data_IF_455573237462
#
_entry.id   IF_455573237462
#
_cell.length_a   1.000
_cell.length_b   1.000
_cell.length_c   1.000
_cell.angle_alpha   90.00
_cell.angle_beta   90.00
_cell.angle_gamma   90.00
#
_symmetry.space_group_name_H-M   'P 1'
#
loop_
_entity.id
_entity.type
_entity.pdbx_description
1 polymer ?
#
# COMPACT_ATOMS: atom_id res chain seq x y z
N UNK A 1 3.17 10.58 1.48
CA UNK A 1 2.87 8.67 -0.13
C UNK A 1 4.32 7.89 0.52
N UNK A 2 5.57 8.27 0.21
CA UNK A 2 6.95 7.34 0.83
C UNK A 2 6.35 6.64 2.26
N UNK A 3 6.49 7.40 3.22
CA UNK A 3 6.46 7.07 4.78
C UNK A 3 5.33 6.03 5.06
N UNK A 4 4.07 6.40 4.21
CA UNK A 4 2.88 6.01 4.75
C UNK A 4 2.56 4.47 4.04
N UNK A 5 2.99 4.41 3.04
CA UNK A 5 2.97 2.86 2.30
C UNK A 5 4.50 1.88 2.97
N UNK A 6 5.66 2.58 3.18
CA UNK A 6 6.60 1.46 4.09
C UNK A 6 6.18 1.85 5.38
N UNK A 7 5.36 2.18 5.88
CA UNK A 7 4.90 2.26 7.45
C UNK A 7 3.68 1.00 7.49
N UNK A 8 2.96 1.15 6.77
CA UNK A 8 1.81 0.38 6.03
C UNK A 8 2.09 -1.13 5.82
N UNK A 9 3.23 -1.08 5.01
CA UNK A 9 3.95 -2.91 4.66
C UNK A 9 4.88 -2.91 5.66
N UNK A 10 5.40 -2.43 6.55
CA UNK A 10 6.63 -2.89 7.22
C UNK A 10 5.89 -3.43 8.22
N UNK A 11 5.61 -4.56 8.42
CA UNK A 11 5.54 -5.31 9.65
C UNK A 11 6.78 -5.86 10.83
N UNK A 12 6.77 -5.92 11.46
CA UNK A 12 7.96 -6.20 12.22
C UNK A 12 8.27 -7.51 12.30
N UNK A 13 9.36 -8.32 11.46
CA UNK A 13 9.56 -10.13 11.56
C UNK A 13 7.91 -10.42 10.72
N UNK A 14 8.09 -9.89 9.98
CA UNK A 14 6.84 -10.59 8.75
C UNK A 14 6.66 -9.86 7.30
N UNK A 15 7.16 -8.76 7.51
CA UNK A 15 7.09 -7.84 6.00
C UNK A 15 7.70 -6.35 6.04
N UNK A 16 8.55 -6.17 4.96
CA UNK A 16 9.18 -4.80 5.35
C UNK A 16 9.09 -3.75 3.54
N UNK A 17 8.55 -2.82 3.84
CA UNK A 17 8.86 -2.40 2.40
C UNK A 17 9.63 -1.39 2.26
N UNK A 18 9.68 -0.15 0.64
CA UNK A 18 10.98 0.42 0.17
C UNK A 18 10.33 1.02 -0.70
N UNK A 19 10.04 2.26 -0.68
CA UNK A 19 9.85 3.08 -1.81
C UNK A 19 10.96 3.28 -2.51
N UNK A 20 10.50 3.68 -3.94
CA UNK A 20 12.06 3.79 -4.94
C UNK A 20 10.36 5.11 -5.65
N UNK A 21 11.64 6.08 -5.43
CA UNK A 21 11.04 7.36 -5.86
C UNK A 21 11.12 7.62 -7.04
N UNK A 22 12.81 6.96 -8.01
CA UNK A 22 12.53 6.87 -9.13
C UNK A 22 12.06 6.20 -10.02
N UNK A 23 11.77 5.20 -9.70
CA UNK A 23 10.70 3.98 -10.24
C UNK A 23 9.75 4.38 -10.03
N UNK A 24 8.68 5.24 -9.41
CA UNK A 24 7.47 5.30 -8.60
C UNK A 24 6.99 3.89 -8.31
N UNK A 25 7.77 3.02 -7.68
CA UNK A 25 7.46 1.90 -6.98
C UNK A 25 8.05 1.20 -5.81
N UNK A 26 6.62 0.79 -5.07
CA UNK A 26 7.42 -0.08 -3.70
C UNK A 26 7.34 -1.52 -3.76
N UNK A 27 8.66 -1.99 -3.22
CA UNK A 27 9.27 -2.89 -3.18
C UNK A 27 9.06 -3.50 -1.90
N UNK A 28 8.15 -4.58 -1.73
CA UNK A 28 7.67 -5.25 -0.78
C UNK A 28 8.56 -6.76 -0.61
N UNK A 29 9.18 -6.62 0.83
CA UNK A 29 9.29 -8.15 0.91
C UNK A 29 9.13 -8.87 1.90
N UNK A 30 8.20 -9.94 1.61
CA UNK A 30 7.75 -10.44 3.16
C UNK A 30 8.37 -11.73 3.29
N UNK A 31 8.46 -12.22 4.45
CA UNK A 31 8.44 -13.85 4.93
C UNK A 31 7.60 -14.65 4.62
N UNK A 32 7.29 -15.24 3.42
CA UNK A 32 6.83 -16.11 3.15
C UNK A 32 6.11 -17.62 4.23
N UNK A 33 6.69 -17.16 5.48
CA UNK A 33 6.86 -18.59 6.38
C UNK A 33 5.50 -17.80 7.32
N UNK A 34 5.50 -16.66 7.58
CA UNK A 34 4.87 -15.45 8.50
C UNK A 34 3.62 -14.53 7.77
N UNK A 35 3.90 -14.40 6.74
CA UNK A 35 3.00 -13.75 6.10
C UNK A 35 2.53 -13.90 4.80
N UNK A 36 1.76 -13.48 3.74
CA UNK A 36 1.42 -13.62 2.75
C UNK A 36 1.85 -11.90 1.80
N UNK A 37 1.52 -12.15 0.67
CA UNK A 37 1.74 -10.58 -0.24
C UNK A 37 0.03 -9.85 -0.13
N UNK A 38 -0.91 -10.97 0.27
CA UNK A 38 -2.08 -10.18 0.31
C UNK A 38 -2.55 -9.35 1.41
N UNK A 39 -2.00 -10.19 2.98
CA UNK A 39 -1.83 -9.32 4.21
C UNK A 39 -1.77 -8.58 3.93
N UNK A 40 -0.22 -7.76 3.27
CA UNK A 40 0.27 -6.53 3.11
C UNK A 40 -0.15 -5.79 2.34
N UNK A 41 -0.54 -6.13 1.10
CA UNK A 41 -1.29 -5.18 0.20
C UNK A 41 -2.72 -4.92 0.89
N UNK A 42 -3.45 -5.44 1.58
CA UNK A 42 -4.50 -5.29 2.72
C UNK A 42 -3.92 -4.29 3.44
N UNK A 43 -3.77 -4.23 4.03
CA UNK A 43 -2.73 -3.09 4.73
C UNK A 43 -1.99 -1.42 4.17
N UNK A 44 -1.89 -1.63 2.87
CA UNK A 44 -1.29 -0.72 2.03
C UNK A 44 -3.31 -0.42 1.45
N UNK A 45 -3.50 -0.74 1.18
CA UNK A 45 -5.59 -0.29 1.13
C UNK A 45 -5.84 0.13 2.32
N UNK A 46 -5.66 -0.44 3.52
CA UNK A 46 -5.99 0.10 5.26
C UNK A 46 -5.93 1.35 5.48
N UNK A 47 -5.01 2.24 4.42
CA UNK A 47 -3.75 3.37 4.59
C UNK A 47 -4.37 4.14 3.36
N UNK A 48 -5.09 3.41 2.46
CA UNK A 48 -5.38 4.39 1.39
C UNK A 48 -4.98 4.26 0.22
N UNK A 49 -3.70 3.53 0.12
CA UNK A 49 -3.38 3.31 -1.36
C UNK A 49 -3.79 1.94 -1.91
N UNK A 50 -4.15 1.69 -3.20
CA UNK A 50 -4.25 1.12 -4.27
C UNK A 50 -3.54 0.01 -4.66
N UNK A 51 -3.19 -1.25 -4.81
CA UNK A 51 -2.63 -2.20 -5.72
C UNK A 51 -3.33 -2.90 -6.37
N UNK A 52 -2.47 -3.68 -7.30
CA UNK A 52 -2.84 -4.46 -8.30
C UNK A 52 -4.07 -5.75 -8.13
N UNK A 53 -3.65 -5.86 -6.80
CA UNK A 53 -5.24 -6.91 -6.19
C UNK A 53 -6.14 -6.19 -4.88
N UNK A 54 -5.85 -5.39 -4.78
CA UNK A 54 -6.15 -4.64 -3.58
C UNK A 54 -6.39 -3.00 -3.84
N UNK A 55 -8.07 -2.41 -3.41
CA UNK A 55 -8.21 -1.49 -3.42
C UNK A 55 -8.54 -0.90 -2.22
N UNK A 56 -8.06 0.29 -1.94
CA UNK A 56 -8.40 1.14 -0.44
C UNK A 56 -9.84 1.51 -0.74
N UNK A 57 -10.34 1.46 0.64
CA UNK A 57 -11.53 1.79 0.79
C UNK A 57 -11.42 3.57 0.18
N UNK A 58 -12.53 4.20 -0.41
CA UNK A 58 -12.66 5.24 -0.97
C UNK A 58 -13.02 6.13 0.42
N UNK A 59 -13.06 6.03 1.41
CA UNK A 59 -13.07 7.09 2.76
C UNK A 59 -12.03 6.88 3.27
N UNK A 60 -11.17 5.89 3.18
CA UNK A 60 -9.54 6.13 3.72
C UNK A 60 -8.79 6.85 2.46
N UNK A 61 -8.83 6.25 1.13
CA UNK A 61 -8.41 6.79 0.28
C UNK A 61 -8.91 9.18 0.31
N UNK A 62 -10.40 8.86 0.47
CA UNK A 62 -10.61 10.55 0.40
C UNK A 62 -9.90 11.18 1.75
N UNK A 63 -9.80 10.31 2.88
CA UNK A 63 -8.61 10.69 4.01
C UNK A 63 -7.76 11.28 3.82
N UNK A 64 -6.46 10.43 2.91
CA UNK A 64 -5.71 10.70 2.52
C UNK A 64 -5.22 12.87 1.95
N UNK A 65 -4.20 12.89 2.92
CA UNK A 65 -3.81 14.76 2.67
C UNK A 65 -3.67 14.91 0.41
N UNK A 66 -3.96 15.95 0.61
CA UNK A 66 -4.32 15.93 -1.12
C UNK A 66 -3.34 15.98 -1.94
N UNK A 67 -2.09 16.00 -1.22
CA UNK A 67 -0.72 15.94 -1.87
C UNK A 67 -0.02 14.11 -2.09
N UNK A 68 -1.01 13.67 -1.41
CA UNK A 68 -0.97 11.58 -1.45
C UNK A 68 -2.02 11.26 -2.11
N UNK A 69 -3.01 12.06 -2.95
CA UNK A 69 -4.06 11.69 -3.89
C UNK A 69 -3.83 11.32 -4.87
N UNK A 70 -3.87 10.60 -5.95
CA UNK A 70 -3.52 10.37 -6.58
C UNK A 70 -4.77 9.60 -8.03
N UNK A 71 -4.84 9.92 -9.30
CA UNK A 71 -5.92 9.75 -10.28
C UNK A 71 -5.68 7.93 -10.21
N UNK A 72 -6.74 7.54 -9.58
CA UNK A 72 -6.75 6.05 -9.68
C UNK A 72 -8.51 5.75 -10.66
N UNK A 73 -7.59 4.42 -11.29
CA UNK A 73 -9.07 4.11 -12.39
C UNK A 73 -10.37 3.84 -11.05
N UNK A 74 -11.81 4.13 -12.32
CA UNK A 74 -12.91 4.24 -11.69
C UNK A 74 -12.73 2.41 -11.20
N UNK A 75 -13.77 1.95 -9.95
CA UNK A 75 -14.23 1.30 -9.40
C UNK A 75 -14.90 -0.09 -11.06
N UNK A 76 -14.09 -0.55 -11.13
CA UNK A 76 -15.20 -1.70 -11.91
C UNK A 76 -15.91 -2.84 -11.00
N UNK A 77 -17.17 -2.52 -11.24
CA UNK A 77 -18.88 -2.84 -10.69
C UNK A 77 -18.70 -4.63 -11.54
#
# INVERSE_FOLDING_TARGET
>A
MQKTIEKAANVKGKSNAVWDADLAMAKITIDSIKTNVDEVLKRIAAVGYDSENFRAPDSVYENLHGCCQYDRPAKKE
#
